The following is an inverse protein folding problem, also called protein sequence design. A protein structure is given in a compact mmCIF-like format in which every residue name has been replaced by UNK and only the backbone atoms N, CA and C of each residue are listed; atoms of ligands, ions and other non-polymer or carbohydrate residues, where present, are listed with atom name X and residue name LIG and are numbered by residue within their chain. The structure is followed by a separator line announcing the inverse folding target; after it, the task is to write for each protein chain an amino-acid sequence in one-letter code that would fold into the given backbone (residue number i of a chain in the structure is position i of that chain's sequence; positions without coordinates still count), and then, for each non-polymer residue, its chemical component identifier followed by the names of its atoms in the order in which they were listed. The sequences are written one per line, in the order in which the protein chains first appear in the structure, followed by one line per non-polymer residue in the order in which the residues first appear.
data_IF_637226036713
#
_entry.id   IF_637226036713
#
_cell.length_a   1.000
_cell.length_b   1.000
_cell.length_c   1.000
_cell.angle_alpha   90.00
_cell.angle_beta   90.00
_cell.angle_gamma   90.00
#
_symmetry.space_group_name_H-M   'P 1'
#
loop_
_entity.id
_entity.type
_entity.pdbx_description
1 polymer ?
#
# COMPACT_ATOMS: atom_id res chain seq x y z
N UNK A 1 85.67 11.67 9.81
CA UNK A 1 85.37 12.60 11.07
C UNK A 1 83.81 11.96 10.73
N UNK A 2 84.03 11.31 12.40
CA UNK A 2 82.71 11.01 12.75
C UNK A 2 81.22 12.07 12.77
N UNK A 3 80.39 11.43 11.95
CA UNK A 3 78.98 12.29 12.73
C UNK A 3 77.74 11.68 12.09
N UNK A 4 77.14 10.71 13.40
CA UNK A 4 76.06 9.90 13.42
C UNK A 4 74.99 11.18 13.33
N UNK A 5 73.84 10.86 12.80
CA UNK A 5 72.02 11.52 12.87
C UNK A 5 71.23 10.92 12.15
N UNK A 6 70.89 9.71 12.91
CA UNK A 6 69.05 9.23 13.48
C UNK A 6 68.62 9.84 12.28
N UNK A 7 67.22 8.58 11.72
CA UNK A 7 66.32 8.49 11.94
C UNK A 7 65.01 9.37 10.75
N UNK A 8 64.60 9.04 10.28
CA UNK A 8 62.84 8.61 10.27
C UNK A 8 62.61 8.22 9.03
N UNK A 9 61.83 6.87 9.13
CA UNK A 9 61.11 6.35 8.23
C UNK A 9 59.63 6.36 7.86
N UNK A 10 59.34 7.24 6.85
CA UNK A 10 57.84 7.73 6.80
C UNK A 10 57.15 7.20 5.28
N UNK A 11 56.28 5.63 5.61
CA UNK A 11 56.36 5.85 4.05
C UNK A 11 54.58 6.25 3.93
N UNK A 12 54.45 7.26 3.15
CA UNK A 12 52.52 7.65 2.90
C UNK A 12 51.84 6.86 1.80
N UNK A 13 52.00 5.90 2.14
CA UNK A 13 50.89 5.38 1.03
C UNK A 13 49.78 5.79 1.57
N UNK A 14 48.95 6.77 1.01
CA UNK A 14 47.78 7.25 1.05
C UNK A 14 46.65 6.74 0.57
N UNK A 15 46.27 5.49 1.15
CA UNK A 15 45.26 4.53 0.84
C UNK A 15 43.75 4.79 0.26
N UNK A 16 44.28 3.97 -1.10
CA UNK A 16 42.83 3.80 -1.53
C UNK A 16 40.93 4.15 -1.13
N UNK A 17 40.50 4.46 -2.49
CA UNK A 17 39.48 4.24 -2.18
C UNK A 17 38.44 4.91 -1.56
N UNK A 18 37.85 6.45 -1.33
CA UNK A 18 36.75 6.84 -1.55
C UNK A 18 35.61 7.44 -2.43
N UNK A 19 35.56 6.20 -3.55
CA UNK A 19 34.89 6.23 -4.43
C UNK A 19 33.46 6.11 -4.12
N UNK A 20 32.21 6.85 -4.38
CA UNK A 20 31.09 6.68 -3.67
C UNK A 20 30.02 5.59 -2.87
N UNK A 21 30.47 6.54 -1.59
CA UNK A 21 28.97 6.30 -0.70
C UNK A 21 27.98 7.54 -1.83
N UNK A 22 26.89 5.92 -2.64
CA UNK A 22 25.96 6.54 -2.85
C UNK A 22 24.45 7.29 -2.36
N UNK A 23 24.08 7.74 -3.33
CA UNK A 23 22.61 8.28 -3.23
C UNK A 23 21.29 7.11 -2.53
N UNK A 24 21.43 7.44 -1.28
CA UNK A 24 20.77 6.24 -1.10
C UNK A 24 20.36 6.26 0.71
N UNK A 25 18.85 6.34 1.14
CA UNK A 25 18.71 6.59 2.60
C UNK A 25 19.67 5.15 3.32
N UNK A 26 20.17 6.02 4.63
CA UNK A 26 20.69 5.13 5.62
C UNK A 26 19.73 3.76 5.52
N UNK A 27 20.15 2.51 5.70
CA UNK A 27 20.05 1.65 6.09
C UNK A 27 18.90 0.78 6.92
N UNK A 28 19.33 1.70 8.41
CA UNK A 28 18.76 1.57 9.49
C UNK A 28 17.57 2.51 9.99
N UNK A 29 18.02 4.00 9.36
CA UNK A 29 16.92 4.79 8.60
C UNK A 29 15.64 4.23 7.81
N UNK A 30 15.71 3.63 6.81
CA UNK A 30 14.79 2.30 5.92
C UNK A 30 13.80 1.22 6.88
N UNK A 31 14.79 0.70 7.79
CA UNK A 31 14.47 -0.35 8.69
C UNK A 31 13.41 0.02 9.34
N UNK A 32 13.65 1.39 10.09
CA UNK A 32 12.21 2.30 11.31
C UNK A 32 11.20 2.81 10.41
N UNK A 33 11.22 3.08 8.88
CA UNK A 33 10.51 3.19 8.21
C UNK A 33 9.63 2.17 8.01
N UNK A 34 10.04 0.95 7.52
CA UNK A 34 9.71 -0.41 7.25
C UNK A 34 8.64 -1.06 8.40
N UNK A 35 9.60 -0.91 9.92
CA UNK A 35 8.66 -1.12 11.03
C UNK A 35 7.62 -0.05 11.17
N UNK A 36 7.84 0.99 11.21
CA UNK A 36 6.35 1.90 11.78
C UNK A 36 5.54 2.00 10.68
N UNK A 37 5.48 1.60 9.36
CA UNK A 37 4.77 0.96 8.13
C UNK A 37 3.95 -0.28 8.55
N UNK A 38 4.37 -0.85 8.94
CA UNK A 38 3.80 -2.33 9.35
C UNK A 38 3.29 -2.27 10.28
N UNK A 39 3.81 -1.90 11.38
CA UNK A 39 3.35 -1.77 13.02
C UNK A 39 1.76 -0.89 12.59
N UNK A 40 2.12 0.20 11.93
CA UNK A 40 0.70 0.73 11.56
C UNK A 40 -0.16 0.11 10.55
N UNK A 41 0.06 -0.66 10.04
CA UNK A 41 -1.12 -1.30 8.91
C UNK A 41 -1.61 -2.65 9.88
N UNK A 42 -0.57 -3.27 10.84
CA UNK A 42 -0.97 -4.60 11.16
C UNK A 42 -2.52 -3.95 12.13
N UNK A 43 -1.97 -2.94 12.75
CA UNK A 43 -3.11 -2.17 14.18
C UNK A 43 -4.61 -1.65 12.99
N UNK A 44 -4.38 -1.40 11.77
CA UNK A 44 -5.44 -0.99 11.27
C UNK A 44 -6.19 -2.23 11.13
N UNK A 45 -5.31 -3.25 10.52
CA UNK A 45 -5.99 -4.72 10.05
C UNK A 45 -6.89 -5.08 11.40
N UNK A 46 -6.02 -5.29 12.43
CA UNK A 46 -6.60 -5.76 13.78
C UNK A 46 -7.81 -4.93 13.93
N UNK A 47 -7.74 -3.73 14.18
CA UNK A 47 -9.02 -2.70 14.54
C UNK A 47 -10.07 -2.70 13.61
N UNK A 48 -9.86 -2.85 12.64
CA UNK A 48 -11.02 -3.12 11.29
C UNK A 48 -11.38 -4.53 11.27
N UNK A 49 -10.61 -5.47 11.61
CA UNK A 49 -11.54 -6.60 11.41
C UNK A 49 -11.30 -7.47 10.35
N UNK A 50 -10.45 -6.73 9.21
CA UNK A 50 -10.33 -7.42 7.81
C UNK A 50 -8.93 -8.54 7.83
N UNK A 51 -8.77 -9.02 7.01
CA UNK A 51 -7.30 -10.00 6.32
C UNK A 51 -6.70 -9.21 5.70
N UNK A 52 -5.73 -9.37 5.13
CA UNK A 52 -4.50 -8.72 4.04
C UNK A 52 -4.39 -9.65 2.94
N UNK A 53 -4.33 -9.13 1.83
CA UNK A 53 -3.99 -10.29 0.64
C UNK A 53 -2.45 -9.06 -0.11
N UNK A 54 -1.74 -9.99 -0.24
CA UNK A 54 -0.64 -9.59 -1.20
C UNK A 54 -1.13 -9.29 -2.92
N UNK A 55 -0.13 -8.39 -3.31
CA UNK A 55 -0.32 -8.46 -4.88
C UNK A 55 0.00 -9.70 -5.88
N UNK A 56 0.61 -10.44 -5.53
CA UNK A 56 0.93 -11.78 -5.88
C UNK A 56 -0.62 -12.88 -5.74
N UNK A 57 -0.59 -13.13 -4.41
CA UNK A 57 -1.90 -13.61 -4.22
C UNK A 57 -3.36 -13.01 -4.94
N UNK A 58 -3.83 -11.76 -4.70
CA UNK A 58 -4.80 -11.10 -5.74
C UNK A 58 -5.03 -11.33 -6.92
N UNK A 59 -3.55 -11.41 -7.48
CA UNK A 59 -3.23 -11.46 -9.47
C UNK A 59 -3.41 -13.00 -9.78
N UNK A 60 -3.05 -13.75 -8.64
CA UNK A 60 -3.26 -15.47 -8.61
C UNK A 60 -5.11 -15.93 -8.49
N UNK A 61 -5.68 -15.19 -7.85
CA UNK A 61 -7.09 -15.18 -7.44
C UNK A 61 -8.11 -14.60 -8.72
N UNK A 62 -7.31 -13.45 -9.22
CA UNK A 62 -7.66 -12.75 -10.65
C UNK A 62 -7.52 -14.11 -11.56
N UNK A 63 -6.20 -14.69 -11.98
CA UNK A 63 -5.94 -15.57 -13.00
C UNK A 63 -6.44 -16.95 -12.76
N UNK A 64 -7.15 -17.22 -11.81
CA UNK A 64 -7.71 -18.56 -11.85
C UNK A 64 -9.30 -18.12 -11.66
N UNK A 65 -10.14 -16.64 -12.16
CA UNK A 65 -11.13 -16.65 -12.12
C UNK A 65 -11.96 -16.89 -10.60
N UNK A 66 -11.46 -16.52 -9.87
CA UNK A 66 -12.18 -16.61 -8.66
C UNK A 66 -13.53 -15.55 -8.73
N UNK A 67 -14.66 -16.00 -8.07
CA UNK A 67 -15.51 -14.96 -7.70
C UNK A 67 -14.95 -13.80 -6.70
N UNK A 68 -14.74 -12.34 -7.20
CA UNK A 68 -14.15 -11.49 -6.03
C UNK A 68 -14.48 -10.07 -6.63
N UNK A 69 -14.98 -9.51 -5.41
CA UNK A 69 -15.18 -7.91 -5.55
C UNK A 69 -14.02 -7.06 -5.48
N UNK A 70 -13.67 -6.09 -6.18
CA UNK A 70 -12.24 -5.37 -5.84
C UNK A 70 -12.76 -3.94 -5.96
N UNK A 71 -12.17 -3.31 -4.99
CA UNK A 71 -12.94 -1.94 -4.77
C UNK A 71 -11.20 -0.71 -4.48
N UNK A 72 -11.50 0.35 -5.89
CA UNK A 72 -10.66 1.20 -5.50
C UNK A 72 -11.25 2.36 -4.84
N UNK A 73 -10.40 2.97 -3.78
CA UNK A 73 -10.99 3.40 -2.78
C UNK A 73 -10.76 5.04 -3.30
N UNK A 74 -9.52 5.22 -3.69
CA UNK A 74 -8.91 6.91 -4.24
C UNK A 74 -9.79 7.63 -5.01
N UNK A 75 -9.68 8.85 -5.02
CA UNK A 75 -10.78 10.02 -6.18
C UNK A 75 -11.04 9.30 -7.50
N UNK A 76 -11.91 9.18 -8.03
CA UNK A 76 -12.40 8.55 -9.14
C UNK A 76 -11.64 9.31 -10.73
N UNK A 77 -11.72 10.86 -10.90
CA UNK A 77 -11.15 11.41 -11.87
C UNK A 77 -9.58 11.60 -11.70
N UNK A 78 -9.14 11.87 -10.83
CA UNK A 78 -7.85 11.90 -10.34
C UNK A 78 -6.56 10.19 -10.41
N UNK A 79 -7.17 9.14 -10.08
CA UNK A 79 -6.48 8.12 -9.73
C UNK A 79 -7.35 6.79 -10.57
N UNK A 80 -8.36 6.74 -10.25
CA UNK A 80 -8.76 5.36 -11.05
C UNK A 80 -9.18 5.47 -12.51
N UNK A 81 -9.64 6.55 -12.90
CA UNK A 81 -9.74 6.12 -14.24
C UNK A 81 -8.14 5.97 -15.38
N UNK A 82 -6.94 7.02 -14.76
CA UNK A 82 -6.07 6.63 -15.32
C UNK A 82 -5.30 5.32 -15.10
N UNK A 83 -5.31 4.32 -13.85
CA UNK A 83 -5.29 3.43 -13.87
C UNK A 83 -6.01 3.15 -12.20
N UNK A 84 -6.27 1.58 -13.14
CA UNK A 84 -6.93 0.74 -11.76
C UNK A 84 -6.12 -0.67 -11.99
N UNK A 85 -6.48 -1.48 -10.71
CA UNK A 85 -6.90 -2.85 -10.85
C UNK A 85 -7.83 -3.29 -11.74
N UNK A 86 -7.79 -4.70 -13.09
CA UNK A 86 -8.46 -4.89 -14.08
C UNK A 86 -9.74 -5.56 -13.07
N UNK A 87 -10.73 -4.99 -13.74
CA UNK A 87 -12.33 -5.23 -12.85
C UNK A 87 -12.26 -5.01 -11.95
N UNK A 88 -11.87 -3.86 -10.92
CA UNK A 88 -12.25 -3.09 -9.98
C UNK A 88 -13.07 -2.26 -10.25
N UNK A 89 -14.22 -2.08 -9.03
CA UNK A 89 -15.48 -0.26 -9.48
C UNK A 89 -14.59 0.40 -8.39
N UNK A 90 -14.84 1.75 -8.22
CA UNK A 90 -14.55 2.36 -7.70
C UNK A 90 -15.41 2.79 -6.47
N UNK A 91 -14.95 3.33 -5.61
CA UNK A 91 -15.77 4.19 -4.29
C UNK A 91 -14.65 4.74 -3.14
N UNK A 92 -14.90 6.41 -3.78
CA UNK A 92 -13.85 7.09 -2.70
C UNK A 92 -14.59 6.54 -0.90
N UNK A 93 -12.81 7.06 -0.34
CA UNK A 93 -13.41 7.26 0.71
C UNK A 93 -12.29 7.71 1.48
N UNK A 94 -12.19 8.66 2.44
CA UNK A 94 -11.17 9.80 3.54
C UNK A 94 -10.05 9.01 3.58
N UNK A 95 -8.98 10.21 3.74
CA UNK A 95 -7.49 9.44 4.47
C UNK A 95 -7.59 9.74 5.66
N UNK A 96 -8.07 10.62 6.35
CA UNK A 96 -8.60 10.23 8.04
C UNK A 96 -9.62 8.89 8.28
N UNK A 97 -9.21 8.41 9.35
CA UNK A 97 -10.20 7.19 9.40
C UNK A 97 -11.67 7.57 9.55
N UNK A 98 -12.60 7.49 8.74
CA UNK A 98 -14.10 8.06 9.04
C UNK A 98 -14.72 6.71 10.01
N UNK A 99 -14.41 6.93 11.52
CA UNK A 99 -15.50 6.13 12.38
C UNK A 99 -17.03 6.36 12.10
N UNK A 100 -17.68 7.49 11.54
CA UNK A 100 -18.85 8.00 11.50
C UNK A 100 -19.09 8.31 9.90
N UNK A 101 -20.19 8.04 9.20
CA UNK A 101 -20.02 7.88 8.13
C UNK A 101 -20.41 9.05 7.35
N UNK A 102 -19.53 9.95 6.79
CA UNK A 102 -19.89 11.43 5.98
C UNK A 102 -19.57 11.26 4.33
N UNK A 103 -21.47 11.49 4.12
CA UNK A 103 -21.33 11.33 2.58
C UNK A 103 -20.62 12.34 1.83
N UNK A 104 -19.85 14.00 2.34
CA UNK A 104 -19.17 14.79 1.56
C UNK A 104 -17.42 14.11 1.66
N UNK A 105 -17.44 13.40 2.81
CA UNK A 105 -15.87 12.57 2.79
C UNK A 105 -15.81 11.23 1.34
N UNK A 106 -16.87 10.72 0.74
CA UNK A 106 -17.10 9.98 0.10
C UNK A 106 -17.62 10.14 -0.99
N UNK A 107 -17.67 11.28 -1.82
CA UNK A 107 -18.15 12.28 -3.09
C UNK A 107 -19.56 11.96 -3.09
N UNK A 108 -20.08 12.19 -2.23
CA UNK A 108 -21.67 12.39 -1.96
C UNK A 108 -22.30 11.11 -1.16
N UNK A 109 -21.79 10.04 -1.92
CA UNK A 109 -22.53 8.45 -1.66
C UNK A 109 -22.63 7.96 -0.41
N UNK A 110 -23.42 7.78 -0.70
CA UNK A 110 -24.43 7.44 1.42
C UNK A 110 -24.03 6.13 1.45
N UNK A 111 -23.82 5.30 2.73
CA UNK A 111 -23.80 4.16 3.51
C UNK A 111 -24.68 3.19 2.49
N UNK A 112 -25.50 3.26 2.46
CA UNK A 112 -26.86 2.30 1.87
C UNK A 112 -26.15 2.27 0.13
N UNK A 113 -25.47 3.23 -0.30
CA UNK A 113 -24.47 3.15 -1.52
C UNK A 113 -23.57 2.50 -1.69
N UNK A 114 -23.15 2.33 -0.63
CA UNK A 114 -21.80 1.27 -0.62
C UNK A 114 -21.89 0.29 -0.17
N UNK A 115 -23.44 0.16 0.56
CA UNK A 115 -23.54 -1.74 1.04
C UNK A 115 -24.42 -2.18 -0.22
N UNK A 116 -25.27 -1.50 -0.73
CA UNK A 116 -25.92 -1.96 -2.27
C UNK A 116 -24.47 -2.08 -3.49
N UNK A 117 -23.72 -1.47 -3.06
CA UNK A 117 -22.48 -2.05 -4.24
C UNK A 117 -21.56 -3.33 -3.97
N UNK A 118 -21.32 -3.22 -2.72
CA UNK A 118 -21.05 -4.64 -2.23
C UNK A 118 -22.09 -5.94 -2.71
N UNK A 119 -23.15 -5.90 -2.65
CA UNK A 119 -23.98 -6.83 -2.78
C UNK A 119 -24.77 -7.60 -1.52
N UNK A 120 -25.79 -8.08 -1.66
CA UNK A 120 -26.40 -9.08 -0.81
C UNK A 120 -25.74 -10.12 0.07
N UNK A 121 -24.67 -10.44 -0.41
CA UNK A 121 -24.09 -11.88 0.00
C UNK A 121 -22.89 -11.46 0.73
N UNK A 122 -22.96 -11.31 1.90
CA UNK A 122 -21.96 -11.06 3.11
C UNK A 122 -20.89 -12.02 3.44
N UNK A 123 -20.29 -13.15 2.83
CA UNK A 123 -19.35 -14.00 2.51
C UNK A 123 -19.06 -13.66 0.74
N UNK A 124 -19.52 -13.08 0.18
CA UNK A 124 -18.52 -12.65 -0.99
C UNK A 124 -17.45 -11.97 -0.42
N UNK A 125 -16.06 -12.67 -1.28
CA UNK A 125 -14.60 -12.08 -1.20
C UNK A 125 -14.56 -11.06 -1.64
N UNK A 126 -14.38 -9.73 -1.11
CA UNK A 126 -14.21 -8.32 -1.49
C UNK A 126 -12.80 -8.06 -0.61
N UNK A 127 -11.92 -7.53 -2.04
CA UNK A 127 -10.38 -6.94 -2.18
C UNK A 127 -10.70 -5.45 -1.92
N UNK A 128 -10.24 -4.58 -0.84
CA UNK A 128 -10.08 -3.01 -0.95
C UNK A 128 -8.47 -2.80 -0.88
N UNK A 129 -8.58 -2.04 -1.93
CA UNK A 129 -7.17 -1.25 -2.26
C UNK A 129 -7.12 0.28 -2.68
N UNK A 130 -5.84 0.98 -2.52
CA UNK A 130 -5.32 2.19 -2.58
C UNK A 130 -4.13 2.36 -3.16
N UNK A 131 -3.53 3.30 -2.61
CA UNK A 131 -2.65 3.96 -3.51
C UNK A 131 -1.56 2.60 -2.97
N UNK A 132 -0.92 2.87 -2.18
CA UNK A 132 0.25 2.22 -1.54
C UNK A 132 -0.16 1.61 -0.18
N UNK A 133 1.09 0.99 0.73
CA UNK A 133 1.02 0.84 2.04
C UNK A 133 0.63 2.03 2.89
N UNK A 134 0.65 3.23 3.09
CA UNK A 134 1.17 4.34 4.06
C UNK A 134 -0.62 4.79 3.96
N UNK A 135 -1.20 4.70 2.33
CA UNK A 135 -2.58 5.28 2.15
C UNK A 135 -3.81 4.28 2.88
N UNK A 136 -4.32 5.37 3.92
CA UNK A 136 -5.10 4.57 4.83
C UNK A 136 -7.18 4.35 4.04
N UNK A 137 -7.42 5.09 2.57
CA UNK A 137 -8.04 5.06 2.35
C UNK A 137 -8.93 3.92 2.33
N UNK A 138 -8.20 2.85 2.03
CA UNK A 138 -8.44 1.45 2.16
C UNK A 138 -9.03 0.72 3.21
N UNK A 139 -8.13 1.14 4.03
CA UNK A 139 -8.65 0.73 5.72
C UNK A 139 -10.03 1.17 5.82
N UNK A 140 -10.65 2.88 5.85
CA UNK A 140 -12.10 2.70 5.58
C UNK A 140 -12.80 1.81 4.87
N UNK A 141 -12.56 1.69 3.77
CA UNK A 141 -13.50 0.25 2.87
C UNK A 141 -13.53 -0.79 3.44
N UNK A 142 -12.85 -1.34 3.66
CA UNK A 142 -12.56 -2.98 4.74
C UNK A 142 -13.12 -2.71 5.82
N UNK A 143 -12.91 -1.64 6.51
CA UNK A 143 -13.88 -1.27 7.79
C UNK A 143 -15.25 -1.35 8.16
N UNK A 144 -15.51 -0.19 6.49
CA UNK A 144 -17.15 0.01 6.45
C UNK A 144 -17.58 -1.97 6.10
N UNK A 145 -17.38 -2.58 5.22
CA UNK A 145 -17.42 -3.52 4.49
C UNK A 145 -17.59 -4.63 6.06
N UNK A 146 -16.86 -4.75 6.78
CA UNK A 146 -16.69 -5.71 8.01
C UNK A 146 -17.85 -4.69 8.69
N UNK A 147 -18.03 -3.67 9.22
CA UNK A 147 -19.04 -2.84 10.00
C UNK A 147 -20.26 -3.33 9.42
N UNK A 148 -20.85 -3.44 8.11
CA UNK A 148 -21.92 -3.74 7.36
C UNK A 148 -21.96 -5.28 7.20
N UNK A 149 -21.23 -6.24 8.14
CA UNK A 149 -21.66 -7.40 8.39
C UNK A 149 -21.26 -8.24 7.79
N UNK A 150 -20.01 -7.90 6.52
CA UNK A 150 -19.36 -8.83 5.54
C UNK A 150 -18.48 -9.83 6.12
N UNK A 151 -17.94 -10.90 6.06
CA UNK A 151 -17.20 -11.68 6.54
C UNK A 151 -16.18 -12.10 5.98
N UNK A 152 -15.52 -11.96 4.58
CA UNK A 152 -14.36 -12.29 3.67
C UNK A 152 -13.87 -10.81 2.65
N UNK A 153 -13.56 -9.99 4.11
CA UNK A 153 -12.87 -9.05 3.61
C UNK A 153 -11.09 -9.01 3.57
N UNK A 154 -10.81 -8.64 2.63
CA UNK A 154 -8.99 -8.42 2.47
C UNK A 154 -8.86 -7.05 1.87
N UNK A 155 -7.88 -6.35 2.81
CA UNK A 155 -7.36 -5.25 1.99
C UNK A 155 -5.96 -5.33 1.14
N UNK A 156 -5.48 -5.00 0.11
CA UNK A 156 -4.25 -5.50 -0.18
C UNK A 156 -4.00 -3.87 -0.26
N UNK A 157 -2.37 -4.25 0.63
CA UNK A 157 -2.22 -2.81 0.97
C UNK A 157 -1.40 -2.13 0.18
N UNK A 158 -0.41 -2.83 -0.77
CA UNK A 158 0.68 -2.81 -1.74
C UNK A 158 -0.21 -1.19 -3.01
N UNK A 159 -1.73 -1.70 -2.96
CA UNK A 159 -2.50 -0.53 -3.68
C UNK A 159 -2.26 -0.83 -5.27
N UNK A 160 -2.58 0.21 -5.61
CA UNK A 160 -1.76 0.54 -7.63
C UNK A 160 -0.62 0.28 -7.84
N UNK A 161 -0.21 0.96 -7.01
CA UNK A 161 1.39 1.02 -7.14
C UNK A 161 2.59 -0.14 -6.95
N UNK A 162 2.13 -1.31 -6.14
CA UNK A 162 2.64 -2.45 -5.68
C UNK A 162 2.20 -2.93 -6.85
N UNK A 163 0.94 -3.18 -7.34
CA UNK A 163 1.01 -3.59 -8.89
C UNK A 163 1.39 -3.40 -9.94
N UNK A 164 1.46 -2.21 -10.06
CA UNK A 164 2.16 -1.52 -11.16
C UNK A 164 3.84 -1.90 -11.20
N UNK A 165 4.27 -1.65 -9.84
CA UNK A 165 5.39 -2.23 -9.72
C UNK A 165 5.80 -3.83 -10.04
N UNK A 166 4.81 -4.61 -9.71
CA UNK A 166 4.92 -6.30 -10.46
C UNK A 166 4.55 -6.22 -12.08
N UNK A 167 4.38 -5.23 -12.53
CA UNK A 167 4.39 -5.01 -14.00
C UNK A 167 3.22 -6.15 -14.42
N UNK A 168 2.15 -5.83 -13.83
CA UNK A 168 0.52 -6.46 -13.98
C UNK A 168 -0.08 -5.00 -14.93
N UNK A 169 -0.65 -5.62 -15.76
CA UNK A 169 -1.91 -5.12 -16.58
C UNK A 169 -2.77 -4.17 -15.83
N UNK A 170 -2.85 -2.64 -16.24
CA UNK A 170 -4.17 -2.09 -15.62
C UNK A 170 -5.15 -1.70 -16.38
N UNK A 171 -6.66 -1.44 -15.99
CA UNK A 171 -7.45 -0.90 -16.27
C UNK A 171 -7.29 0.45 -16.72
N UNK A 172 -7.94 1.34 -17.33
CA UNK A 172 -7.86 2.52 -17.76
C UNK A 172 -10.10 3.07 -18.11
N UNK A 173 -10.20 4.01 -17.80
CA UNK A 173 -11.45 4.71 -18.02
C UNK A 173 -11.28 6.19 -19.13
N UNK A 174 -12.01 5.71 -20.25
CA UNK A 174 -11.76 6.88 -21.45
C UNK A 174 -12.65 7.96 -20.69
#
# INVERSE_FOLDING_TARGET
MIWLMSALFFLSIAAGSAMAFGLGKDKFAQEVEKETAVIKLAREVERGGYGIISTEELKLAIDKGEELLIIDTMPYEASYKKAHIPGAVSFLFPIPEMTTWDANETGGQSQEAFEKMLGPDKNKKIVVYCGFVKCTRSHNGAMWAVKLGYTNVLRHPGGIFAWKGAKYPVGTVE
#
